data_IF_859297112502
#
_entry.id   IF_859297112502
#
_cell.length_a   1.000
_cell.length_b   1.000
_cell.length_c   1.000
_cell.angle_alpha   90.00
_cell.angle_beta   90.00
_cell.angle_gamma   90.00
#
_symmetry.space_group_name_H-M   'P 1'
#
loop_
_entity.id
_entity.type
_entity.pdbx_description
1 polymer ?
#
# COMPACT_ATOMS: atom_id res chain seq x y z
N UNK A 1 -20.04 7.06 -6.28
CA UNK A 1 -20.49 7.91 -5.13
C UNK A 1 -18.90 9.23 -5.31
N UNK A 2 -18.90 10.33 -4.89
CA UNK A 2 -17.83 10.99 -5.01
C UNK A 2 -16.46 10.33 -4.28
N UNK A 3 -14.79 10.90 -5.47
CA UNK A 3 -13.77 10.29 -4.39
C UNK A 3 -13.94 10.30 -2.97
N UNK A 4 -13.14 9.53 -2.29
CA UNK A 4 -13.51 9.04 -0.71
C UNK A 4 -14.69 9.02 -0.04
N UNK A 5 -15.81 8.70 -0.73
CA UNK A 5 -17.04 8.12 -0.25
C UNK A 5 -17.78 7.14 -0.59
N UNK A 6 -18.40 6.52 0.42
CA UNK A 6 -18.91 4.75 0.27
C UNK A 6 -20.40 4.73 0.65
N UNK A 7 -21.12 3.93 0.26
CA UNK A 7 -21.97 3.21 1.06
C UNK A 7 -23.23 3.34 0.24
N UNK A 8 -24.83 3.12 0.46
CA UNK A 8 -25.66 3.26 -0.56
C UNK A 8 -26.59 4.74 -0.60
N UNK A 9 -26.11 5.34 -0.05
CA UNK A 9 -26.16 6.99 0.14
C UNK A 9 -24.64 8.30 -0.23
N UNK A 10 -23.83 7.28 -0.54
CA UNK A 10 -22.35 7.64 -0.47
C UNK A 10 -21.81 8.79 0.36
N UNK A 11 -22.60 8.90 2.13
CA UNK A 11 -22.71 9.37 3.13
C UNK A 11 -21.59 9.37 4.24
N UNK A 12 -20.55 7.98 3.63
CA UNK A 12 -19.35 7.67 4.53
C UNK A 12 -18.19 8.03 3.74
N UNK A 13 -17.24 8.39 4.96
CA UNK A 13 -16.15 8.90 4.80
C UNK A 13 -14.63 7.52 4.69
N UNK A 14 -14.40 7.31 3.59
CA UNK A 14 -13.09 6.36 3.29
C UNK A 14 -11.97 6.85 4.49
N UNK A 15 -11.29 5.66 5.72
CA UNK A 15 -10.56 6.36 6.36
C UNK A 15 -9.34 5.70 5.44
N UNK A 16 -8.84 6.70 4.43
CA UNK A 16 -7.60 5.72 3.86
C UNK A 16 -6.60 6.92 3.93
N UNK A 17 -5.25 6.44 4.02
CA UNK A 17 -4.09 7.18 4.31
C UNK A 17 -4.14 7.80 2.82
N UNK A 18 -4.30 9.10 2.55
CA UNK A 18 -4.11 10.16 1.39
C UNK A 18 -3.25 10.17 0.23
N UNK A 19 -1.93 9.54 1.30
CA UNK A 19 -0.95 9.61 0.52
C UNK A 19 -0.47 8.26 0.15
N UNK A 20 -0.75 6.99 0.42
CA UNK A 20 -0.69 5.59 0.42
C UNK A 20 -1.80 5.33 0.00
N UNK A 21 -2.75 5.42 -0.43
CA UNK A 21 -4.37 5.16 -1.20
C UNK A 21 -4.20 5.49 -2.21
N UNK A 22 -4.87 4.28 -3.23
CA UNK A 22 -4.94 4.39 -4.70
C UNK A 22 -6.35 5.28 -5.18
N UNK A 23 -7.33 3.84 -4.38
CA UNK A 23 -8.79 4.70 -4.63
C UNK A 23 -9.59 4.06 -3.30
N UNK A 24 -10.88 4.41 -3.02
CA UNK A 24 -11.82 3.85 -1.79
C UNK A 24 -13.00 3.26 -2.69
N UNK A 25 -13.08 2.11 -2.63
CA UNK A 25 -14.16 1.44 -3.10
C UNK A 25 -15.31 1.76 -2.45
N UNK A 26 -16.28 2.28 -3.78
CA UNK A 26 -17.51 3.06 -3.14
C UNK A 26 -18.51 2.12 -2.81
N UNK A 27 -18.40 1.11 -2.92
CA UNK A 27 -19.83 -0.22 -1.99
C UNK A 27 -19.16 -0.42 -0.55
N UNK A 28 -18.24 -0.98 -0.41
CA UNK A 28 -17.63 -1.33 0.81
C UNK A 28 -16.89 -0.24 1.70
N UNK A 29 -15.86 0.51 1.08
CA UNK A 29 -15.72 1.83 1.78
C UNK A 29 -14.14 0.88 2.09
N UNK A 30 -13.67 -0.18 1.51
CA UNK A 30 -12.13 -0.49 1.60
C UNK A 30 -11.02 0.50 0.67
N UNK A 31 -10.18 0.30 1.20
CA UNK A 31 -9.19 1.13 0.71
C UNK A 31 -8.52 0.40 -0.43
N UNK A 32 -7.96 0.51 -1.66
CA UNK A 32 -6.92 0.04 -2.34
C UNK A 32 -5.77 1.10 -2.33
N UNK A 33 -4.66 0.23 -1.63
CA UNK A 33 -3.62 0.91 -1.51
C UNK A 33 -2.72 1.00 -3.02
N UNK A 34 -1.84 1.63 -2.76
CA UNK A 34 -0.96 1.85 -3.83
C UNK A 34 0.52 0.86 -3.65
N UNK A 35 0.47 0.41 -4.73
CA UNK A 35 2.00 -0.61 -4.39
C UNK A 35 2.93 -0.38 -3.23
N UNK A 36 3.18 -1.62 -2.71
CA UNK A 36 4.49 -1.13 -2.09
C UNK A 36 3.17 -0.80 -0.44
N UNK A 37 2.24 -0.79 -0.64
CA UNK A 37 1.45 -0.70 0.70
C UNK A 37 0.22 -1.31 1.39
N UNK A 38 -0.11 -1.80 2.51
CA UNK A 38 -0.85 -2.50 2.55
C UNK A 38 -1.69 -2.19 3.99
N UNK A 39 -2.87 -3.11 4.43
CA UNK A 39 -3.82 -3.22 5.53
C UNK A 39 -4.60 -2.00 4.82
N UNK A 40 -5.88 -2.11 6.53
CA UNK A 40 -6.96 -1.74 5.57
C UNK A 40 -7.45 -0.28 5.14
N UNK A 41 -6.21 0.30 5.61
CA UNK A 41 -6.37 1.70 5.36
C UNK A 41 -5.01 2.48 4.90
N UNK A 42 -4.34 1.33 4.28
CA UNK A 42 -2.80 1.74 3.46
C UNK A 42 -2.29 2.79 4.27
N UNK A 43 -2.07 2.40 5.66
CA UNK A 43 -0.61 2.47 7.11
C UNK A 43 0.33 1.61 6.87
N UNK A 44 0.64 0.39 6.44
CA UNK A 44 1.23 -0.41 6.48
C UNK A 44 1.91 -0.95 5.49
N UNK A 45 3.61 -0.42 5.68
CA UNK A 45 4.38 -0.56 4.74
C UNK A 45 4.23 -2.08 4.37
N UNK A 46 4.72 -2.72 2.73
CA UNK A 46 5.17 -4.32 2.82
C UNK A 46 6.52 -4.23 2.51
N UNK A 47 7.40 -5.15 3.55
CA UNK A 47 8.22 -5.18 3.39
C UNK A 47 8.77 -6.49 2.29
N UNK A 48 9.13 -5.48 0.88
CA UNK A 48 9.36 -6.69 -0.13
C UNK A 48 11.11 -7.41 0.26
N UNK A 49 11.45 -7.33 1.00
CA UNK A 49 12.63 -8.02 1.38
C UNK A 49 12.89 -9.22 1.85
N UNK A 50 11.16 -8.99 2.97
CA UNK A 50 10.38 -10.35 3.75
C UNK A 50 10.18 -11.59 2.82
N UNK A 51 10.78 -12.93 2.81
CA UNK A 51 10.42 -14.08 1.96
C UNK A 51 10.98 -14.07 0.90
N UNK A 52 11.95 -12.97 0.05
CA UNK A 52 12.05 -13.14 -1.12
C UNK A 52 13.89 -13.96 -1.09
N UNK A 53 14.60 -14.25 -0.36
CA UNK A 53 15.63 -14.83 0.03
C UNK A 53 16.95 -13.80 -1.29
N UNK A 54 16.81 -12.67 -1.12
CA UNK A 54 17.50 -11.60 -1.44
C UNK A 54 17.49 -11.98 -3.15
N UNK A 55 16.39 -12.40 -3.25
CA UNK A 55 16.22 -13.00 -5.22
C UNK A 55 15.80 -11.09 -5.74
N UNK A 56 15.32 -10.23 -4.84
CA UNK A 56 15.19 -9.20 -5.61
C UNK A 56 16.22 -8.31 -6.07
N UNK A 57 17.43 -8.52 -5.75
CA UNK A 57 18.41 -7.87 -5.46
C UNK A 57 19.64 -8.43 -6.20
N UNK A 58 20.43 -7.91 -7.06
CA UNK A 58 21.58 -8.27 -7.51
C UNK A 58 22.70 -9.15 -6.29
N UNK A 59 23.52 -9.82 -7.31
CA UNK A 59 24.58 -10.79 -6.29
C UNK A 59 25.15 -9.43 -5.30
N UNK A 60 25.38 -9.84 -4.38
CA UNK A 60 26.62 -8.75 -3.27
C UNK A 60 25.75 -7.77 -3.48
N UNK A 61 24.34 -7.63 -3.12
CA UNK A 61 23.43 -6.55 -2.54
C UNK A 61 22.74 -7.00 -1.85
N UNK A 62 22.60 -6.17 -0.17
CA UNK A 62 21.33 -6.04 0.38
C UNK A 62 20.42 -5.84 0.17
N UNK A 63 19.14 -6.09 0.18
CA UNK A 63 17.55 -5.76 -0.08
C UNK A 63 17.16 -4.64 1.85
N UNK A 64 16.93 -3.50 1.21
CA UNK A 64 16.98 -2.28 1.98
C UNK A 64 15.37 -2.00 2.04
N UNK A 65 14.69 -2.43 2.81
CA UNK A 65 12.99 -1.90 2.87
C UNK A 65 13.00 -0.36 3.10
N UNK A 66 12.45 0.59 2.15
CA UNK A 66 12.07 1.76 2.49
C UNK A 66 10.38 2.10 2.31
N UNK A 67 9.93 2.93 2.64
CA UNK A 67 8.44 3.47 2.62
C UNK A 67 7.76 3.48 1.53
N UNK A 68 7.15 2.78 0.91
CA UNK A 68 6.59 2.26 -0.25
C UNK A 68 7.08 1.65 -1.32
N UNK A 69 8.48 0.96 -0.71
CA UNK A 69 9.32 0.40 -2.32
C UNK A 69 10.88 -0.57 -1.48
N UNK A 70 11.45 -0.78 -2.00
CA UNK A 70 12.89 -1.35 -1.79
C UNK A 70 13.97 -1.14 -2.46
N UNK A 71 15.34 -0.62 -1.70
CA UNK A 71 16.32 -0.27 -2.58
C UNK A 71 17.49 -1.29 -2.17
N UNK A 72 18.20 -1.88 -3.04
CA UNK A 72 19.41 -2.91 -3.16
C UNK A 72 20.68 -1.84 -2.63
N UNK A 73 21.26 -2.23 -1.62
CA UNK A 73 22.22 -1.76 -1.21
C UNK A 73 23.81 -2.88 -1.49
N UNK A 74 24.47 -2.52 -2.02
CA UNK A 74 25.97 -2.87 -2.11
C UNK A 74 27.08 -3.16 -1.23
#
# INVERSE_FOLDING_TARGET
CRSFTFGETCSEYCHCNSENYQFCDNIKGDCVCKPGWSGNNCFDDVDECLGTNNVLCPSNSDCVNTPGSYTCKC
#
